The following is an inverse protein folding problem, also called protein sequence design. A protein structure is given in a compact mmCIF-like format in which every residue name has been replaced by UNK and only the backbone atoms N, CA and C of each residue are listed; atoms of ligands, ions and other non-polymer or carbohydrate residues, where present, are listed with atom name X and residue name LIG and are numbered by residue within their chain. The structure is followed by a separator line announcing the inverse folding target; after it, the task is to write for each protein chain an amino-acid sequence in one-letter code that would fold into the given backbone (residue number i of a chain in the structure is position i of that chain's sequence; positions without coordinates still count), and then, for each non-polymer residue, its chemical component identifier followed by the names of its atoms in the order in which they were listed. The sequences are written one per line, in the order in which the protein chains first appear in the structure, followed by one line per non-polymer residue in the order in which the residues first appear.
data_IF_559635465817
#
_entry.id   IF_559635465817
#
_cell.length_a   1.000
_cell.length_b   1.000
_cell.length_c   1.000
_cell.angle_alpha   90.00
_cell.angle_beta   90.00
_cell.angle_gamma   90.00
#
_symmetry.space_group_name_H-M   'P 1'
#
loop_
_entity.id
_entity.type
_entity.pdbx_description
1 polymer ?
#
# COMPACT_ATOMS: atom_id res chain seq x y z
N UNK A 1 -0.43 3.89 21.62
CA UNK A 1 -1.54 2.75 21.46
C UNK A 1 -1.90 3.43 20.12
N UNK A 2 -2.29 2.87 18.70
CA UNK A 2 -2.81 4.10 17.84
C UNK A 2 -3.33 3.06 17.05
N UNK A 3 -4.71 3.62 16.97
CA UNK A 3 -5.79 2.82 16.03
C UNK A 3 -5.25 3.30 14.79
N UNK A 4 -4.88 2.90 13.74
CA UNK A 4 -4.87 2.89 12.35
C UNK A 4 -5.52 2.37 11.42
N UNK A 5 -6.50 3.01 10.60
CA UNK A 5 -7.28 2.87 9.88
C UNK A 5 -6.45 2.73 8.41
N UNK A 6 -6.93 1.49 7.86
CA UNK A 6 -6.06 0.81 6.47
C UNK A 6 -6.83 0.66 5.50
N UNK A 7 -6.73 1.74 4.16
CA UNK A 7 -6.79 1.42 2.69
C UNK A 7 -6.15 0.80 1.97
N UNK A 8 -6.66 -0.16 1.36
CA UNK A 8 -5.87 -1.55 0.97
C UNK A 8 -5.81 -0.44 -0.53
N UNK A 9 -5.13 -1.92 -1.95
CA UNK A 9 -4.77 -1.56 -2.98
C UNK A 9 -5.94 -0.82 -4.00
N UNK A 10 -6.00 0.26 -4.52
CA UNK A 10 -6.76 1.08 -4.38
C UNK A 10 -7.63 0.44 -5.75
N UNK A 11 -6.39 0.50 -6.88
CA UNK A 11 -6.92 0.41 -8.25
C UNK A 11 -8.00 1.29 -9.28
N UNK A 12 -7.95 2.38 -9.58
CA UNK A 12 -8.73 2.65 -9.87
C UNK A 12 -10.48 3.00 -9.70
N UNK A 13 -10.51 3.08 -8.00
CA UNK A 13 -11.61 2.70 -7.18
C UNK A 13 -11.86 4.30 -6.37
N UNK A 14 -12.29 5.49 -7.30
CA UNK A 14 -12.15 6.65 -6.23
C UNK A 14 -13.18 6.83 -5.19
N UNK A 15 -14.50 5.61 -5.25
CA UNK A 15 -15.52 5.52 -4.45
C UNK A 15 -14.77 5.24 -2.85
N UNK A 16 -13.30 4.63 -2.77
CA UNK A 16 -12.87 3.70 -1.51
C UNK A 16 -12.72 4.95 -0.31
N UNK A 17 -12.44 6.37 -1.25
CA UNK A 17 -12.03 7.58 -0.46
C UNK A 17 -13.31 7.98 0.36
N UNK A 18 -14.37 8.12 -1.00
CA UNK A 18 -15.49 8.28 0.23
C UNK A 18 -16.31 7.85 1.15
N UNK A 19 -16.33 6.69 1.30
CA UNK A 19 -16.65 5.17 1.92
C UNK A 19 -15.18 5.30 2.84
N UNK A 20 -14.36 5.56 3.23
CA UNK A 20 -13.00 5.68 4.05
C UNK A 20 -13.80 6.89 4.55
N UNK A 21 -13.94 8.47 4.22
CA UNK A 21 -14.40 9.30 4.78
C UNK A 21 -15.80 9.11 5.69
N UNK A 22 -16.93 8.37 4.95
CA UNK A 22 -17.53 7.75 5.97
C UNK A 22 -17.60 7.45 7.16
N UNK A 23 -16.71 5.91 7.19
CA UNK A 23 -16.49 5.86 8.20
C UNK A 23 -15.64 6.37 9.21
N UNK A 24 -14.64 7.50 8.67
CA UNK A 24 -13.74 8.11 9.60
C UNK A 24 -14.66 8.64 10.49
N UNK A 25 -15.62 9.39 10.09
CA UNK A 25 -16.90 10.12 10.86
C UNK A 25 -17.05 9.89 12.04
N UNK A 26 -17.70 8.22 11.91
CA UNK A 26 -18.11 7.54 13.11
C UNK A 26 -16.37 6.55 13.67
N UNK A 27 -15.64 6.55 13.28
CA UNK A 27 -14.41 5.88 14.17
C UNK A 27 -13.51 6.70 14.18
N UNK A 28 -13.18 7.10 15.18
CA UNK A 28 -11.77 7.39 15.75
C UNK A 28 -10.25 7.01 15.11
N UNK A 29 -9.46 7.45 14.37
CA UNK A 29 -8.37 6.86 14.14
C UNK A 29 -6.98 8.07 14.44
N UNK A 30 -5.87 7.81 14.93
CA UNK A 30 -4.73 8.70 14.81
C UNK A 30 -3.92 8.73 13.52
N UNK A 31 -4.20 7.62 12.88
CA UNK A 31 -2.86 7.45 11.45
C UNK A 31 -4.39 6.46 10.41
N UNK A 32 -4.07 7.07 9.25
CA UNK A 32 -4.63 6.47 7.92
C UNK A 32 -3.33 5.54 6.82
N UNK A 33 -3.34 4.56 7.05
CA UNK A 33 -2.04 4.08 5.71
C UNK A 33 -2.92 3.27 4.95
N UNK A 34 -2.76 4.13 3.47
CA UNK A 34 -2.91 3.53 1.87
C UNK A 34 -1.81 2.59 1.81
N UNK A 35 -2.13 1.35 1.49
CA UNK A 35 -0.94 0.38 0.82
C UNK A 35 -0.62 0.49 -1.00
N UNK A 36 -1.21 1.62 -1.08
CA UNK A 36 -0.62 1.75 -2.69
C UNK A 36 -2.10 1.37 -3.86
N UNK A 37 -1.20 1.34 -4.77
CA UNK A 37 -1.55 0.61 -6.10
C UNK A 37 -2.89 1.48 -6.74
N UNK A 38 -2.71 3.03 -6.32
CA UNK A 38 -3.87 3.64 -6.88
C UNK A 38 -4.13 3.60 -8.63
N UNK A 39 -3.28 3.31 -9.65
CA UNK A 39 -3.44 3.21 -10.80
C UNK A 39 -4.15 1.47 -11.37
N UNK A 40 -4.38 1.70 -12.67
CA UNK A 40 -4.81 0.18 -13.37
C UNK A 40 -5.66 -0.41 -12.89
N UNK A 41 -6.86 -1.11 -13.61
CA UNK A 41 -7.57 -1.84 -13.20
C UNK A 41 -8.19 -2.18 -14.71
N UNK A 42 -8.62 -3.62 -14.80
CA UNK A 42 -9.08 -4.16 -15.74
C UNK A 42 -9.78 -3.30 -17.03
N UNK A 43 -9.48 -3.38 -18.58
CA UNK A 43 -10.34 -2.61 -19.62
C UNK A 43 -10.25 -1.25 -19.41
N UNK A 44 -9.54 -0.77 -17.96
CA UNK A 44 -9.74 1.10 -17.51
C UNK A 44 -8.11 1.74 -18.63
N UNK A 45 -7.11 1.23 -19.13
CA UNK A 45 -5.82 1.18 -19.74
C UNK A 45 -6.13 2.92 -20.25
N UNK A 46 -7.73 3.08 -21.20
CA UNK A 46 -7.80 4.26 -21.86
C UNK A 46 -8.89 5.05 -20.77
N UNK A 47 -8.94 4.73 -20.40
CA UNK A 47 -10.19 5.60 -19.33
C UNK A 47 -9.29 6.96 -18.79
N UNK A 48 -9.03 7.55 -19.17
CA UNK A 48 -8.26 9.15 -18.47
C UNK A 48 -8.81 9.75 -17.67
N UNK A 49 -10.19 10.11 -17.51
CA UNK A 49 -11.28 10.42 -16.98
C UNK A 49 -11.23 9.82 -15.56
N UNK A 50 -11.17 8.24 -15.37
CA UNK A 50 -11.48 7.74 -14.16
C UNK A 50 -9.77 7.72 -13.61
N UNK A 51 -8.73 7.83 -14.57
CA UNK A 51 -7.25 7.66 -13.35
C UNK A 51 -7.44 9.79 -12.67
N UNK A 52 -7.85 10.54 -13.37
CA UNK A 52 -8.02 11.79 -13.16
C UNK A 52 -9.32 11.63 -11.65
N UNK A 53 -10.13 11.57 -11.83
CA UNK A 53 -10.78 10.82 -10.65
C UNK A 53 -10.51 10.71 -9.63
N UNK A 54 -9.95 9.55 -9.34
CA UNK A 54 -9.30 8.66 -8.50
C UNK A 54 -8.12 9.94 -7.80
N UNK A 55 -7.11 10.00 -8.87
CA UNK A 55 -6.00 11.33 -8.14
C UNK A 55 -6.86 12.48 -7.26
N UNK A 56 -8.14 12.91 -7.77
CA UNK A 56 -8.55 14.25 -7.36
C UNK A 56 -9.49 13.45 -5.94
N UNK A 57 -10.18 12.61 -6.53
CA UNK A 57 -10.93 11.88 -4.87
C UNK A 57 -9.34 11.70 -3.71
N UNK A 58 -8.34 10.89 -3.86
CA UNK A 58 -7.27 10.86 -3.01
C UNK A 58 -6.70 11.96 -2.28
N UNK A 59 -6.34 13.00 -3.30
CA UNK A 59 -5.83 14.42 -2.78
C UNK A 59 -6.46 14.99 -2.16
N UNK A 60 -7.84 15.19 -2.34
CA UNK A 60 -9.02 15.68 -1.49
C UNK A 60 -8.80 14.76 -0.27
N UNK A 61 -9.27 13.58 0.04
CA UNK A 61 -8.97 13.05 0.98
C UNK A 61 -7.80 13.25 1.98
N UNK A 62 -6.36 13.26 1.24
CA UNK A 62 -5.07 13.82 2.10
C UNK A 62 -5.18 15.20 2.61
N UNK A 63 -5.67 16.07 1.71
CA UNK A 63 -5.96 17.34 2.57
C UNK A 63 -6.37 17.57 3.71
N UNK A 64 -7.81 16.63 3.98
CA UNK A 64 -8.31 16.70 5.11
C UNK A 64 -7.77 15.77 6.13
N UNK A 65 -7.15 14.76 5.85
CA UNK A 65 -6.33 13.97 6.58
C UNK A 65 -4.94 13.73 6.33
N UNK A 66 -4.74 15.00 7.12
CA UNK A 66 -3.17 14.77 7.04
C UNK A 66 -2.71 13.96 7.89
N UNK A 67 -2.66 12.90 8.52
CA UNK A 67 -2.25 11.60 9.32
C UNK A 67 -2.10 10.77 8.36
N UNK A 68 -2.35 10.94 6.89
CA UNK A 68 -2.31 9.93 5.86
C UNK A 68 -0.88 9.74 5.77
N UNK A 69 -0.72 7.90 5.49
CA UNK A 69 0.55 7.57 5.01
C UNK A 69 0.30 6.37 3.60
N UNK A 70 1.21 6.78 2.93
CA UNK A 70 1.01 5.97 1.79
C UNK A 70 2.46 4.90 1.90
N UNK A 71 2.27 4.12 1.77
CA UNK A 71 2.71 3.07 0.61
C UNK A 71 2.91 2.30 -0.50
N UNK A 72 3.76 3.01 -1.23
CA UNK A 72 3.45 2.77 -2.72
C UNK A 72 3.85 1.73 -3.22
N UNK A 73 2.89 1.21 -4.26
CA UNK A 73 2.82 -0.18 -4.70
C UNK A 73 3.39 -0.20 -6.41
N UNK A 74 3.46 -1.42 -6.51
CA UNK A 74 4.39 -1.56 -7.96
C UNK A 74 3.47 -1.47 -9.12
N UNK A 75 2.13 -0.67 -9.33
CA UNK A 75 1.59 -0.33 -9.70
C UNK A 75 1.70 1.34 -10.21
N UNK A 76 2.02 1.79 -8.89
CA UNK A 76 2.49 3.22 -8.72
C UNK A 76 3.77 3.67 -9.55
N UNK A 77 4.64 2.57 -8.95
CA UNK A 77 6.02 2.76 -9.80
C UNK A 77 6.75 2.45 -10.70
N UNK A 78 5.52 1.24 -11.29
CA UNK A 78 5.86 1.35 -12.32
C UNK A 78 5.86 2.25 -13.86
N UNK A 79 4.71 3.38 -13.52
CA UNK A 79 4.52 4.79 -14.10
C UNK A 79 6.20 5.83 -14.05
N UNK A 80 6.79 5.23 -12.57
CA UNK A 80 8.12 6.72 -12.39
C UNK A 80 9.35 5.63 -13.12
N UNK A 81 9.03 4.55 -12.48
CA UNK A 81 10.22 3.96 -13.59
C UNK A 81 10.09 2.94 -14.88
N UNK A 82 9.01 3.47 -15.33
CA UNK A 82 8.94 2.99 -17.27
C UNK A 82 8.98 1.28 -16.95
N UNK A 83 8.94 0.43 -15.97
CA UNK A 83 8.38 -0.65 -16.12
C UNK A 83 6.84 -1.18 -16.41
N UNK A 84 6.81 -1.74 -17.31
CA UNK A 84 5.84 -1.83 -17.68
C UNK A 84 5.29 -3.16 -17.05
N UNK A 85 3.36 -2.97 -16.30
CA UNK A 85 3.10 -4.27 -15.43
C UNK A 85 1.67 -4.62 -16.06
N UNK A 86 1.25 -5.37 -15.85
CA UNK A 86 -0.46 -5.77 -16.51
C UNK A 86 -1.36 -4.52 -15.52
N UNK A 87 -2.07 -4.21 -16.91
CA UNK A 87 -2.60 -2.95 -17.10
C UNK A 87 -1.92 -1.76 -17.27
N UNK A 88 -0.96 -1.57 -17.54
CA UNK A 88 0.06 -0.40 -17.47
C UNK A 88 -0.86 0.43 -18.47
N UNK A 89 -0.82 1.43 -18.68
CA UNK A 89 -1.29 2.66 -19.93
C UNK A 89 -1.01 3.50 -19.86
N UNK A 90 -0.13 3.19 -21.36
CA UNK A 90 1.39 4.19 -21.71
C UNK A 90 0.32 5.55 -22.23
N UNK A 91 -1.20 5.61 -22.14
CA UNK A 91 -1.60 6.73 -22.61
C UNK A 91 -1.98 7.76 -21.15
N UNK A 92 -1.76 7.02 -20.22
CA UNK A 92 -1.94 7.61 -18.59
C UNK A 92 -0.76 8.25 -18.18
N UNK A 93 0.56 7.65 -18.79
CA UNK A 93 1.67 7.76 -18.08
C UNK A 93 2.41 9.25 -18.01
N UNK A 94 1.90 10.00 -18.54
CA UNK A 94 2.26 11.82 -17.94
C UNK A 94 1.50 12.14 -16.69
N UNK A 95 0.50 11.91 -16.98
CA UNK A 95 -1.19 11.86 -15.96
C UNK A 95 -0.31 11.47 -14.57
N UNK A 96 -0.83 10.18 -15.16
CA UNK A 96 0.22 9.39 -13.54
C UNK A 96 1.26 10.27 -12.88
N UNK A 97 2.47 10.08 -13.58
CA UNK A 97 3.36 10.19 -12.81
C UNK A 97 3.08 12.02 -12.55
N UNK A 98 2.64 12.86 -13.13
CA UNK A 98 2.36 13.94 -12.31
C UNK A 98 1.26 14.09 -11.14
N UNK A 99 0.36 13.19 -11.36
CA UNK A 99 -0.70 13.24 -9.93
C UNK A 99 0.27 12.47 -9.07
N UNK A 100 1.12 11.18 -9.01
CA UNK A 100 1.95 10.67 -7.80
C UNK A 100 2.93 11.97 -7.16
N UNK A 101 2.85 12.56 -7.90
CA UNK A 101 3.84 14.12 -7.05
C UNK A 101 3.09 14.87 -6.67
N UNK A 102 1.79 15.59 -7.11
CA UNK A 102 0.75 16.28 -6.82
C UNK A 102 0.12 15.63 -5.46
N UNK A 103 -0.02 14.29 -5.36
CA UNK A 103 -0.25 13.39 -4.12
C UNK A 103 0.33 13.45 -3.04
N UNK A 104 2.14 13.52 -3.26
CA UNK A 104 2.72 13.76 -2.54
C UNK A 104 3.32 15.00 -1.67
N UNK A 105 2.78 15.72 -2.68
CA UNK A 105 2.90 17.60 -1.90
C UNK A 105 1.55 17.58 -0.99
N UNK A 106 0.73 16.95 -1.45
CA UNK A 106 -0.49 17.10 -0.75
C UNK A 106 -0.10 16.62 0.92
N UNK A 107 0.47 15.76 1.10
CA UNK A 107 0.93 15.09 2.66
C UNK A 107 2.00 15.99 3.27
N UNK A 108 2.30 15.76 4.47
CA UNK A 108 3.66 16.43 5.43
C UNK A 108 4.60 15.47 4.73
N UNK A 109 5.80 15.93 4.50
CA UNK A 109 7.00 15.10 4.44
C UNK A 109 7.36 14.00 5.04
N UNK A 110 7.57 12.96 4.29
CA UNK A 110 8.17 11.06 4.98
C UNK A 110 6.64 10.60 5.19
N UNK A 111 5.09 11.07 4.85
CA UNK A 111 4.29 10.42 5.28
C UNK A 111 4.16 9.62 3.55
N UNK A 112 5.00 9.58 2.93
CA UNK A 112 4.61 8.71 1.27
C UNK A 112 6.29 8.18 1.41
N UNK A 113 6.16 6.66 1.61
CA UNK A 113 7.35 5.99 1.28
C UNK A 113 6.97 4.78 1.21
N UNK A 114 8.25 3.45 0.83
CA UNK A 114 7.80 2.05 0.79
C UNK A 114 6.94 1.31 2.01
N UNK A 115 7.46 1.65 3.12
CA UNK A 115 7.48 1.34 4.29
C UNK A 115 7.34 2.13 5.67
N UNK A 116 6.69 1.54 6.32
CA UNK A 116 6.22 2.21 7.63
C UNK A 116 6.23 1.88 8.93
N UNK A 117 6.46 1.80 9.99
CA UNK A 117 6.34 1.19 11.37
C UNK A 117 5.87 1.96 12.29
N UNK A 118 4.42 1.53 12.71
CA UNK A 118 3.72 2.20 14.01
C UNK A 118 3.52 1.11 14.93
N UNK A 119 4.70 1.41 15.68
CA UNK A 119 5.06 0.36 17.55
C UNK A 119 5.50 -0.98 16.69
N UNK A 120 4.08 -1.78 16.92
CA UNK A 120 4.21 -3.24 16.52
C UNK A 120 3.76 -3.61 15.36
N UNK A 121 3.52 -2.88 14.51
CA UNK A 121 3.00 -3.11 12.77
C UNK A 121 3.43 -1.99 11.88
N UNK A 122 4.22 -2.55 10.94
CA UNK A 122 5.03 -2.72 9.44
C UNK A 122 4.24 -2.84 8.60
N UNK A 123 3.89 -1.52 8.25
CA UNK A 123 3.13 -1.54 6.75
C UNK A 123 3.83 -1.22 5.32
N UNK A 124 3.78 -1.98 4.45
CA UNK A 124 4.19 -2.07 3.17
C UNK A 124 3.53 -2.36 1.92
N UNK A 125 3.60 -2.04 0.90
CA UNK A 125 2.86 -2.85 -0.60
C UNK A 125 2.66 -4.44 -0.08
N UNK A 126 3.85 -4.88 -0.51
CA UNK A 126 4.00 -6.02 -0.44
C UNK A 126 4.85 -7.09 0.35
N UNK A 127 5.47 -6.57 1.04
CA UNK A 127 5.96 -7.00 2.42
C UNK A 127 7.39 -6.83 2.43
N UNK A 128 7.89 -6.67 4.32
CA UNK A 128 9.57 -7.09 4.16
C UNK A 128 9.77 -8.15 4.30
N UNK A 129 10.60 -9.13 3.46
CA UNK A 129 11.52 -10.25 3.56
C UNK A 129 12.16 -10.53 4.47
N UNK A 130 12.35 -11.93 5.11
CA UNK A 130 13.78 -12.05 5.42
C UNK A 130 15.14 -12.39 4.24
N UNK A 131 14.50 -12.72 3.04
CA UNK A 131 15.08 -12.86 2.07
C UNK A 131 15.81 -11.31 1.33
N UNK A 132 14.99 -10.34 1.52
CA UNK A 132 15.39 -9.21 1.02
C UNK A 132 16.36 -8.90 1.84
N UNK A 133 15.78 -8.86 3.49
CA UNK A 133 17.10 -8.34 4.74
C UNK A 133 18.18 -9.29 4.88
N UNK A 134 17.78 -10.25 4.39
CA UNK A 134 19.55 -10.61 3.83
C UNK A 134 20.44 -10.49 2.74
N UNK A 135 19.62 -10.29 2.01
CA UNK A 135 20.23 -9.77 0.72
C UNK A 135 20.98 -8.32 1.12
N UNK A 136 20.51 -7.27 1.50
CA UNK A 136 20.61 -5.88 1.39
C UNK A 136 21.64 -5.38 3.15
N UNK A 137 21.26 -6.39 4.11
CA UNK A 137 21.89 -5.95 5.24
C UNK A 137 22.29 -7.38 5.81
N UNK A 138 22.48 -8.66 5.31
CA UNK A 138 22.99 -9.97 6.09
C UNK A 138 22.85 -9.58 7.64
N UNK A 139 24.03 -10.59 8.03
CA UNK A 139 24.10 -10.02 9.64
C UNK A 139 24.45 -9.09 10.16
N UNK A 140 24.25 -7.69 9.77
CA UNK A 140 25.20 -6.89 9.67
C UNK A 140 24.50 -5.99 11.37
N UNK A 141 23.44 -6.85 12.05
CA UNK A 141 22.59 -6.45 13.28
C UNK A 141 22.08 -5.05 13.32
N UNK A 142 21.65 -4.37 11.88
CA UNK A 142 21.29 -3.15 11.76
C UNK A 142 19.67 -3.11 12.69
N UNK A 143 19.47 -2.21 13.32
CA UNK A 143 17.78 -2.01 13.90
C UNK A 143 16.86 -2.02 12.76
N UNK A 144 15.79 -2.14 13.13
CA UNK A 144 14.43 -2.21 12.17
C UNK A 144 14.15 -0.54 11.99
N UNK A 145 14.51 0.36 12.32
CA UNK A 145 14.78 1.85 12.33
C UNK A 145 15.51 2.03 11.33
N UNK A 146 16.97 1.84 11.17
CA UNK A 146 17.77 1.68 10.08
C UNK A 146 17.78 1.22 8.89
N UNK A 147 16.89 -0.15 9.01
CA UNK A 147 16.91 -0.81 7.70
C UNK A 147 15.89 -0.08 7.31
N UNK A 148 14.09 0.24 7.82
CA UNK A 148 13.19 1.10 7.06
C UNK A 148 13.63 2.26 6.53
N UNK A 149 14.57 3.62 7.21
CA UNK A 149 15.53 4.26 6.50
C UNK A 149 15.70 3.88 5.50
N UNK A 150 16.80 2.94 5.55
CA UNK A 150 17.38 2.93 4.27
C UNK A 150 16.67 2.18 3.15
N UNK A 151 15.62 1.14 3.69
CA UNK A 151 14.73 1.24 1.85
C UNK A 151 14.10 1.90 1.63
N UNK A 152 13.21 2.97 2.50
CA UNK A 152 13.06 4.27 2.12
C UNK A 152 13.53 5.12 1.07
N UNK A 153 15.20 4.97 1.21
CA UNK A 153 16.09 5.82 0.06
C UNK A 153 16.77 5.02 -0.75
N UNK A 154 16.18 3.88 -1.09
CA UNK A 154 16.73 2.84 -1.93
C UNK A 154 16.40 3.11 -3.59
N UNK A 155 17.03 2.81 -4.25
CA UNK A 155 17.18 3.31 -6.01
C UNK A 155 16.30 2.08 -6.41
N UNK A 156 15.45 1.99 -7.34
CA UNK A 156 14.60 1.35 -7.91
C UNK A 156 14.67 -0.34 -8.00
N UNK A 157 16.32 -0.72 -8.67
CA UNK A 157 16.26 -2.03 -8.85
C UNK A 157 16.60 -2.95 -7.73
N UNK A 158 16.82 -1.85 -6.74
CA UNK A 158 16.50 -3.44 -5.00
C UNK A 158 14.82 -3.66 -4.85
N UNK A 159 14.39 -2.29 -5.27
CA UNK A 159 12.75 -2.23 -4.74
C UNK A 159 11.92 -3.02 -6.09
N UNK A 160 12.02 -3.61 -6.65
CA UNK A 160 11.45 -3.57 -8.21
C UNK A 160 11.43 -5.50 -8.10
N UNK A 161 12.17 -5.72 -7.23
CA UNK A 161 12.43 -7.28 -7.13
C UNK A 161 11.59 -8.20 -6.63
N UNK A 162 11.30 -9.36 -7.02
CA UNK A 162 10.26 -10.28 -6.26
C UNK A 162 10.19 -10.36 -5.02
N UNK A 163 11.17 -9.99 -4.10
CA UNK A 163 11.37 -10.39 -2.72
C UNK A 163 11.29 -9.08 -1.99
N UNK A 164 11.06 -7.63 -2.61
CA UNK A 164 11.24 -6.44 -2.16
C UNK A 164 9.50 -5.86 -1.69
N UNK A 165 9.85 -4.92 -0.95
CA UNK A 165 8.46 -4.74 -0.20
C UNK A 165 7.62 -4.32 -0.97
N UNK A 166 7.93 -3.88 -2.34
CA UNK A 166 6.16 -3.56 -3.10
C UNK A 166 6.28 -4.56 -4.30
N UNK A 167 6.70 -5.82 -4.08
CA UNK A 167 6.54 -6.84 -5.02
C UNK A 167 6.62 -8.47 -4.02
N UNK A 168 6.64 -8.34 -3.30
CA UNK A 168 6.93 -9.39 -2.58
C UNK A 168 5.20 -10.45 -1.82
N UNK A 169 5.37 -11.85 -1.93
CA UNK A 169 4.13 -11.81 -1.47
C UNK A 169 4.13 -13.32 -0.23
N UNK A 170 4.32 -12.62 0.59
CA UNK A 170 4.38 -13.42 1.78
C UNK A 170 3.48 -14.57 1.98
N UNK A 171 2.12 -14.27 1.39
CA UNK A 171 1.22 -15.22 1.38
C UNK A 171 1.84 -16.46 0.63
N UNK A 172 2.12 -16.50 0.11
CA UNK A 172 3.26 -17.60 -0.99
C UNK A 172 3.86 -18.35 0.05
N UNK A 173 4.45 -18.17 1.09
CA UNK A 173 5.69 -18.82 1.82
C UNK A 173 6.49 -17.70 2.14
N UNK A 174 7.00 -16.82 1.43
CA UNK A 174 8.30 -16.29 2.21
C UNK A 174 8.04 -15.50 3.29
N UNK A 175 9.44 -16.20 3.98
CA UNK A 175 9.70 -15.76 5.59
C UNK A 175 9.18 -13.92 5.58
N UNK A 176 8.74 -13.45 7.10
CA UNK A 176 9.01 -11.80 7.10
C UNK A 176 9.87 -11.24 7.90
N UNK A 177 10.08 -10.45 8.06
CA UNK A 177 11.41 -10.18 8.99
C UNK A 177 10.99 -8.27 9.67
N UNK A 178 10.91 -7.93 10.63
CA UNK A 178 11.38 -9.03 11.74
C UNK A 178 9.81 -10.39 11.99
N UNK A 179 10.77 -11.20 12.75
CA UNK A 179 9.22 -12.16 13.30
C UNK A 179 8.69 -11.84 14.22
N UNK A 180 8.71 -10.96 15.07
CA UNK A 180 7.93 -10.29 16.18
C UNK A 180 6.88 -9.31 15.76
N UNK A 181 7.18 -8.74 14.78
CA UNK A 181 6.51 -7.50 13.91
C UNK A 181 5.18 -8.02 13.36
N UNK A 182 4.03 -7.50 13.19
CA UNK A 182 2.77 -7.56 12.38
C UNK A 182 2.98 -6.69 11.00
N UNK A 183 2.97 -7.69 9.79
CA UNK A 183 3.15 -6.54 8.51
C UNK A 183 1.54 -6.48 8.03
N UNK A 184 1.04 -5.82 7.77
CA UNK A 184 0.00 -5.35 7.16
C UNK A 184 0.32 -5.05 5.54
N UNK A 185 -0.01 -5.97 4.71
CA UNK A 185 0.13 -6.24 3.10
C UNK A 185 -1.28 -5.83 1.71
N UNK A 186 -0.84 -5.47 1.09
CA UNK A 186 -1.92 -5.37 0.09
C UNK A 186 -1.28 -6.09 -1.49
N UNK A 187 -1.43 -5.64 -2.68
CA UNK A 187 -0.41 -6.58 -3.45
C UNK A 187 -1.21 -7.75 -4.24
N UNK A 188 -1.74 -8.90 -3.24
CA UNK A 188 -2.04 -10.10 -3.50
C UNK A 188 -3.42 -10.09 -3.11
N UNK A 189 -4.44 -10.36 -4.13
CA UNK A 189 -5.65 -9.99 -3.94
C UNK A 189 -6.14 -11.39 -3.03
N UNK A 190 -6.66 -11.38 -2.50
CA UNK A 190 -7.75 -12.25 -1.34
C UNK A 190 -9.23 -12.30 -1.53
N UNK A 191 -9.95 -13.60 -1.16
CA UNK A 191 -11.23 -13.39 -0.56
C UNK A 191 -11.93 -12.13 0.23
N UNK A 192 -11.15 -12.68 1.40
CA UNK A 192 -11.37 -12.66 2.70
C UNK A 192 -9.73 -11.71 3.37
N UNK A 193 -10.51 -10.89 3.90
CA UNK A 193 -8.95 -10.31 4.98
C UNK A 193 -8.60 -11.82 6.01
N UNK A 194 -7.40 -11.67 6.09
CA UNK A 194 -7.12 -12.92 6.54
C UNK A 194 -5.35 -12.59 7.22
N UNK A 195 -5.49 -13.19 8.55
CA UNK A 195 -4.20 -13.19 9.50
C UNK A 195 -3.29 -14.66 8.89
N UNK A 196 -1.95 -14.63 8.43
CA UNK A 196 -1.36 -16.12 8.60
C UNK A 196 -0.19 -15.38 9.28
N UNK A 197 0.19 -16.32 10.60
CA UNK A 197 1.57 -15.67 11.13
C UNK A 197 1.79 -14.56 11.60
N UNK A 198 2.79 -13.65 10.85
CA UNK A 198 2.96 -12.48 11.28
C UNK A 198 2.27 -11.60 10.05
N UNK A 199 1.49 -11.83 9.06
CA UNK A 199 0.84 -10.87 7.69
C UNK A 199 -0.51 -11.28 7.76
N UNK A 200 -1.02 -9.66 8.10
CA UNK A 200 -2.50 -9.28 7.44
C UNK A 200 -2.47 -9.05 6.34
N UNK A 201 -2.79 -9.98 5.34
CA UNK A 201 -3.07 -9.44 3.84
C UNK A 201 -4.52 -8.60 4.06
N UNK A 202 -4.39 -7.81 3.16
CA UNK A 202 -5.52 -6.84 2.75
C UNK A 202 -6.22 -6.48 1.20
N UNK A 203 -6.12 -7.19 0.20
CA UNK A 203 -6.06 -6.72 -0.82
C UNK A 203 -7.62 -7.24 -1.03
N UNK A 204 -8.75 -6.58 -0.56
CA UNK A 204 -9.64 -7.63 -0.68
C UNK A 204 -10.92 -6.66 -1.98
N UNK A 205 -10.47 -5.36 -2.54
CA UNK A 205 -10.87 -4.30 -3.32
C UNK A 205 -10.40 -4.91 -4.88
N UNK A 206 -10.08 -5.94 -5.38
CA UNK A 206 -9.41 -6.38 -6.52
C UNK A 206 -10.71 -6.32 -7.98
N UNK A 207 -10.52 -6.88 -9.11
CA UNK A 207 -10.94 -6.95 -9.99
C UNK A 207 -10.69 -7.82 -10.71
N UNK A 208 -11.81 -8.83 -10.99
CA UNK A 208 -11.76 -9.93 -12.02
C UNK A 208 -11.30 -9.26 -14.00
N UNK A 209 -10.55 -9.67 -14.53
CA UNK A 209 -10.23 -9.32 -15.94
C UNK A 209 -11.65 -9.47 -16.88
N UNK A 210 -13.09 -10.03 -16.73
CA UNK A 210 -13.97 -9.06 -16.91
C UNK A 210 -15.06 -8.35 -16.37
N UNK A 211 -14.28 -7.66 -15.36
CA UNK A 211 -14.77 -6.60 -14.72
C UNK A 211 -15.46 -6.70 -13.48
N UNK A 212 -15.87 -8.07 -13.00
CA UNK A 212 -16.55 -8.30 -12.00
C UNK A 212 -15.48 -8.18 -10.50
N UNK A 213 -15.88 -8.03 -9.60
CA UNK A 213 -15.59 -7.58 -8.38
C UNK A 213 -14.71 -8.66 -7.57
N UNK A 214 -13.63 -8.74 -6.96
CA UNK A 214 -12.97 -10.04 -6.40
C UNK A 214 -12.57 -9.40 -5.18
N UNK A 215 -12.74 -10.10 -4.12
CA UNK A 215 -12.75 -10.11 -2.28
C UNK A 215 -14.18 -9.17 -1.28
N UNK A 216 -13.77 -9.57 -0.30
CA UNK A 216 -15.13 -9.01 0.35
C UNK A 216 -15.34 -7.05 0.70
N UNK A 217 -14.46 -6.28 0.39
CA UNK A 217 -14.31 -5.02 0.55
C UNK A 217 -14.78 -4.43 1.21
N UNK A 218 -13.83 -4.80 2.31
CA UNK A 218 -14.04 -4.88 3.62
C UNK A 218 -12.19 -3.51 3.90
N UNK A 219 -12.47 -2.70 4.77
CA UNK A 219 -11.37 -2.02 5.59
C UNK A 219 -10.91 -2.60 6.64
N UNK A 220 -9.79 -2.57 7.40
CA UNK A 220 -9.56 -2.65 8.65
C UNK A 220 -9.36 -1.49 9.29
N UNK A 221 -9.21 -1.77 10.90
CA UNK A 221 -8.57 -0.74 11.78
C UNK A 221 -7.76 -1.71 13.05
N UNK A 222 -7.16 -1.42 12.87
CA UNK A 222 -5.58 -2.25 13.59
C UNK A 222 -5.37 -1.62 14.63
N UNK A 223 -4.99 -2.06 15.94
CA UNK A 223 -4.31 -1.41 17.04
C UNK A 223 -3.01 -1.73 17.01
N UNK A 224 -1.70 -0.27 17.03
CA UNK A 224 -0.49 -0.82 16.57
C UNK A 224 0.12 -1.64 17.50
N UNK A 225 -0.43 -1.47 18.79
CA UNK A 225 0.13 -1.70 19.98
C UNK A 225 -0.50 -3.57 20.59
N UNK A 226 -1.96 -3.69 20.81
CA UNK A 226 -2.02 -4.84 20.54
C UNK A 226 -2.06 -5.95 19.85
N UNK A 227 -1.78 -5.29 18.23
CA UNK A 227 -1.71 -6.09 16.78
C UNK A 227 -3.36 -7.12 16.48
N UNK A 228 -4.74 -6.15 17.30
CA UNK A 228 -6.00 -6.45 17.05
C UNK A 228 -6.58 -5.53 15.90
N UNK A 229 -7.42 -6.38 14.90
CA UNK A 229 -7.95 -5.75 13.86
C UNK A 229 -9.29 -5.73 14.18
N UNK A 230 -9.69 -4.82 13.59
CA UNK A 230 -11.43 -5.08 13.54
C UNK A 230 -11.61 -5.08 11.84
N UNK A 231 -12.70 -6.04 11.01
CA UNK A 231 -12.92 -5.52 9.54
C UNK A 231 -14.27 -4.65 9.40
N UNK A 232 -14.62 -3.84 8.91
CA UNK A 232 -15.33 -2.18 8.71
C UNK A 232 -16.25 -2.62 7.64
#
# INVERSE_FOLDING_TARGET
MSKIFVIPDVHLKPWMFDRADEILKTKECDKIVCLGDFVDDWGQEKNLDLYNETFDRAITFYKEHQNTFICWGNHDMSYVWEEMESGYSPLARELVVKRLKDMREALPDGNCAYIHLFDNVLFSHGGLTLSFVMEHFGTSGASIDTMISTVNDMDQYPLWKDNGPIWARPQYGYRTYPFDIVQVVGHTPVEEIRRCDNVISTDVFSTYRDGTPFGSRKFIIIDSVSIEYEEI
#
